data_IF_275722027298
#
_entry.id   IF_275722027298
#
_cell.length_a   1.000
_cell.length_b   1.000
_cell.length_c   1.000
_cell.angle_alpha   90.00
_cell.angle_beta   90.00
_cell.angle_gamma   90.00
#
_symmetry.space_group_name_H-M   'P 1'
#
loop_
_entity.id
_entity.type
_entity.pdbx_description
1 polymer ?
#
# COMPACT_ATOMS: atom_id res chain seq x y z
N UNK A 1 -6.10 14.29 6.74
CA UNK A 1 -6.21 12.38 6.05
C UNK A 1 -7.37 12.37 4.83
N UNK A 2 -8.24 12.23 5.25
CA UNK A 2 -9.63 12.15 4.57
C UNK A 2 -10.04 13.25 3.55
N UNK A 3 -9.66 14.49 4.03
CA UNK A 3 -9.55 15.58 2.60
C UNK A 3 -8.47 15.03 1.97
N UNK A 4 -7.48 15.02 2.18
CA UNK A 4 -6.42 14.79 1.20
C UNK A 4 -6.75 13.69 0.47
N UNK A 5 -7.37 12.46 0.83
CA UNK A 5 -7.57 11.10 -0.02
C UNK A 5 -8.55 11.66 -0.80
N UNK A 6 -9.80 12.32 -0.75
CA UNK A 6 -10.59 12.50 -1.88
C UNK A 6 -10.17 13.82 -2.65
N UNK A 7 -9.32 14.11 -2.24
CA UNK A 7 -8.42 15.47 -3.44
C UNK A 7 -7.66 14.46 -4.32
N UNK A 8 -6.93 13.49 -4.01
CA UNK A 8 -5.65 12.56 -4.92
C UNK A 8 -6.54 11.41 -5.16
N UNK A 9 -7.70 11.19 -4.93
CA UNK A 9 -8.31 9.96 -5.26
C UNK A 9 -8.36 9.00 -6.11
N UNK A 10 -7.95 9.93 -7.55
CA UNK A 10 -7.95 9.39 -9.27
C UNK A 10 -6.56 8.66 -9.15
N UNK A 11 -5.51 9.73 -7.89
CA UNK A 11 -4.25 9.05 -7.98
C UNK A 11 -4.07 7.80 -7.56
N UNK A 12 -4.77 7.26 -6.76
CA UNK A 12 -4.33 6.16 -5.98
C UNK A 12 -4.79 5.41 -6.81
N UNK A 13 -6.14 5.39 -7.55
CA UNK A 13 -6.90 4.35 -8.38
C UNK A 13 -5.90 4.22 -9.43
N UNK A 14 -4.77 5.01 -9.88
CA UNK A 14 -3.77 5.47 -11.31
C UNK A 14 -2.72 3.86 -10.51
N UNK A 15 -2.59 4.27 -9.30
CA UNK A 15 -1.80 3.68 -8.65
C UNK A 15 -2.29 2.27 -8.75
N UNK A 16 -3.58 1.82 -8.06
CA UNK A 16 -4.14 0.69 -8.23
C UNK A 16 -4.47 -0.04 -9.60
N UNK A 17 -4.64 0.52 -10.92
CA UNK A 17 -4.56 0.22 -11.59
C UNK A 17 -3.03 -0.66 -12.58
N UNK A 18 -2.17 0.23 -12.06
CA UNK A 18 -0.67 -0.13 -11.98
C UNK A 18 -0.53 -1.42 -11.92
N UNK A 19 -0.56 -1.49 -10.13
CA UNK A 19 -0.30 -2.35 -9.87
C UNK A 19 -0.93 -3.97 -9.94
N UNK A 20 -2.24 -3.87 -10.44
CA UNK A 20 -3.06 -4.72 -11.37
C UNK A 20 -3.31 -5.64 -12.44
N UNK A 21 -2.25 -4.30 -12.91
CA UNK A 21 -1.63 -4.88 -14.27
C UNK A 21 -0.35 -5.52 -14.54
N UNK A 22 0.80 -4.93 -13.75
CA UNK A 22 1.94 -5.15 -13.73
C UNK A 22 1.47 -6.65 -12.44
N UNK A 23 1.38 -8.28 -12.50
CA UNK A 23 0.39 -9.53 -11.63
C UNK A 23 2.13 -9.60 -11.33
N UNK A 24 3.40 -9.73 -11.54
CA UNK A 24 4.68 -10.17 -10.85
C UNK A 24 5.06 -8.85 -9.42
N UNK A 25 4.27 -7.57 -9.48
CA UNK A 25 5.03 -7.14 -8.46
C UNK A 25 4.46 -7.31 -7.14
N UNK A 26 4.68 -7.60 -6.48
CA UNK A 26 4.26 -7.38 -4.79
C UNK A 26 4.74 -6.14 -4.15
N UNK A 27 5.68 -5.66 -4.17
CA UNK A 27 5.94 -4.38 -3.30
C UNK A 27 7.11 -3.27 -4.32
N UNK A 28 6.27 -2.08 -4.16
CA UNK A 28 7.63 -0.97 -4.66
C UNK A 28 7.17 0.32 -3.90
N UNK A 29 8.69 0.27 -2.89
CA UNK A 29 9.49 1.32 -2.38
C UNK A 29 9.61 2.24 -2.69
N UNK A 30 10.14 2.91 -2.07
CA UNK A 30 11.16 3.93 -2.90
C UNK A 30 12.50 3.93 -3.58
N UNK A 31 13.05 2.71 -3.01
CA UNK A 31 14.18 2.70 -3.89
C UNK A 31 14.72 0.54 -4.10
N UNK A 32 13.57 -0.23 -3.36
CA UNK A 32 13.63 -1.21 -3.64
C UNK A 32 12.39 -2.07 -4.21
N UNK A 33 12.23 -2.98 -5.06
CA UNK A 33 10.82 -3.22 -5.58
C UNK A 33 11.06 -5.04 -4.65
N UNK A 34 9.95 -5.51 -4.49
CA UNK A 34 9.17 -7.07 -4.84
C UNK A 34 8.65 -7.82 -5.50
N UNK A 35 9.25 -8.82 -5.87
CA UNK A 35 8.25 -9.41 -7.30
C UNK A 35 7.64 -11.30 -6.64
N UNK A 36 6.93 -11.49 -7.29
CA UNK A 36 5.97 -12.88 -6.73
C UNK A 36 6.82 -14.56 -6.55
N UNK A 37 7.92 -14.10 -7.13
CA UNK A 37 8.96 -15.58 -7.34
C UNK A 37 9.85 -15.88 -7.09
N UNK A 38 10.67 -14.39 -6.45
CA UNK A 38 12.12 -13.60 -6.13
C UNK A 38 12.05 -13.22 -5.03
N UNK A 39 12.73 -13.76 -3.73
CA UNK A 39 12.70 -12.80 -2.55
C UNK A 39 13.45 -11.48 -2.83
N UNK A 40 13.44 -11.06 -1.67
CA UNK A 40 13.96 -9.35 -1.22
C UNK A 40 15.30 -9.31 -2.22
N UNK A 41 15.17 -8.96 -3.21
CA UNK A 41 16.47 -8.49 -4.28
C UNK A 41 16.43 -7.18 -5.50
N UNK A 42 17.61 -7.13 -5.78
CA UNK A 42 17.47 -5.97 -7.01
C UNK A 42 16.74 -6.60 -8.09
N UNK A 43 16.21 -6.04 -9.16
CA UNK A 43 15.04 -6.89 -10.14
C UNK A 43 16.01 -7.87 -11.24
N UNK A 44 15.69 -9.01 -10.85
CA UNK A 44 15.87 -9.73 -12.65
C UNK A 44 14.83 -8.72 -13.56
N UNK A 45 15.87 -8.22 -14.06
CA UNK A 45 15.13 -7.00 -16.09
C UNK A 45 14.30 -7.51 -15.90
N UNK A 46 13.50 -8.71 -16.19
CA UNK A 46 12.38 -9.35 -16.45
C UNK A 46 10.91 -9.40 -16.20
N UNK A 47 10.68 -8.69 -15.39
CA UNK A 47 9.24 -8.46 -14.22
C UNK A 47 8.65 -7.08 -14.38
N UNK A 48 9.56 -6.08 -14.17
CA UNK A 48 8.90 -4.34 -14.74
C UNK A 48 10.09 -3.46 -15.47
N UNK A 49 9.41 -2.73 -16.64
CA UNK A 49 10.31 -2.44 -17.27
C UNK A 49 10.83 -0.61 -16.28
N UNK A 50 12.62 -0.41 -16.36
CA UNK A 50 12.73 0.27 -15.78
C UNK A 50 12.09 1.66 -15.98
N UNK A 51 11.21 1.88 -16.77
CA UNK A 51 10.23 3.24 -17.07
C UNK A 51 9.21 3.20 -16.17
N UNK A 52 8.67 2.21 -16.41
CA UNK A 52 7.53 1.78 -15.24
C UNK A 52 7.51 1.87 -13.80
N UNK A 53 9.19 1.45 -13.31
CA UNK A 53 9.21 1.30 -12.11
C UNK A 53 9.39 3.06 -11.78
N UNK A 54 10.13 3.72 -12.82
CA UNK A 54 10.11 5.23 -11.95
C UNK A 54 9.24 5.89 -11.94
N UNK A 55 8.05 5.47 -13.07
CA UNK A 55 6.48 5.66 -12.80
C UNK A 55 5.91 5.89 -11.58
N UNK A 56 6.26 4.71 -10.89
CA UNK A 56 5.28 4.37 -9.64
C UNK A 56 6.16 5.07 -8.37
N UNK A 57 7.48 5.56 -8.56
CA UNK A 57 8.41 6.10 -8.03
C UNK A 57 7.93 7.93 -7.67
N UNK A 58 8.15 8.05 -8.84
CA UNK A 58 7.67 8.84 -9.30
C UNK A 58 6.34 9.89 -8.30
N UNK A 59 5.18 8.77 -8.58
CA UNK A 59 3.65 8.96 -8.38
C UNK A 59 3.38 8.69 -6.83
N UNK A 60 4.58 7.48 -5.93
CA UNK A 60 4.12 7.76 -4.92
C UNK A 60 5.20 8.78 -3.95
N UNK A 61 6.28 9.62 -4.56
CA UNK A 61 6.98 10.73 -3.77
C UNK A 61 5.78 11.40 -3.99
N UNK A 62 5.22 11.69 -5.17
CA UNK A 62 4.11 12.83 -5.54
C UNK A 62 2.76 12.95 -4.27
N UNK A 63 2.71 11.67 -4.25
CA UNK A 63 1.82 11.61 -3.00
C UNK A 63 1.68 11.41 -1.84
N UNK A 64 3.24 11.37 -1.38
CA UNK A 64 3.98 11.48 -0.56
C UNK A 64 4.14 9.96 0.74
N UNK A 65 4.00 8.93 -0.37
CA UNK A 65 3.82 7.45 -0.14
C UNK A 65 5.16 6.95 -0.02
N UNK A 66 5.72 6.23 1.41
CA UNK A 66 7.02 5.53 1.25
C UNK A 66 6.45 4.17 -0.05
N UNK A 67 5.77 3.31 0.11
CA UNK A 67 5.50 2.18 -1.14
C UNK A 67 4.41 2.05 -1.00
N UNK A 68 3.85 1.42 -2.21
CA UNK A 68 2.67 0.19 -2.22
C UNK A 68 2.98 -1.14 -2.65
N UNK A 69 2.28 -1.78 -1.66
CA UNK A 69 2.03 -3.30 -1.74
C UNK A 69 0.90 -3.88 -1.97
N UNK A 70 1.07 -4.96 -2.63
CA UNK A 70 -0.47 -5.78 -3.28
C UNK A 70 -0.48 -6.77 -2.24
N UNK A 71 -1.07 -7.14 -1.09
CA UNK A 71 -1.89 -8.03 -0.27
C UNK A 71 -2.72 -9.21 -0.61
N UNK A 72 -2.25 -10.20 -0.52
CA UNK A 72 -3.11 -11.74 -1.22
C UNK A 72 -3.39 -11.57 -2.88
N UNK A 73 -4.75 -11.76 -3.14
CA UNK A 73 -5.33 -11.63 -4.67
C UNK A 73 -5.72 -10.24 -4.85
N UNK A 74 -6.47 -9.70 -3.93
CA UNK A 74 -7.51 -8.67 -3.84
C UNK A 74 -6.90 -7.10 -3.59
N UNK A 75 -6.31 -7.30 -2.73
CA UNK A 75 -5.82 -5.67 -2.05
C UNK A 75 -4.49 -5.43 -2.30
N UNK A 76 -4.71 -3.73 -2.51
CA UNK A 76 -3.85 -2.32 -2.70
C UNK A 76 -3.65 -1.63 -1.98
N UNK A 77 -2.56 -1.54 -0.94
CA UNK A 77 -1.80 -0.88 -0.03
C UNK A 77 -0.93 -0.23 -0.50
N UNK A 78 -1.29 1.04 0.25
CA UNK A 78 -0.43 2.21 0.12
C UNK A 78 -0.27 3.03 1.42
N UNK A 79 1.17 2.79 1.81
CA UNK A 79 1.54 3.18 3.51
C UNK A 79 1.73 4.31 3.53
N UNK A 80 1.87 5.31 3.66
CA UNK A 80 1.71 6.50 4.16
C UNK A 80 3.11 6.75 5.03
N UNK A 81 2.66 6.28 6.07
CA UNK A 81 4.32 6.45 7.57
C UNK A 81 4.11 5.00 7.99
N UNK A 82 5.32 4.55 8.10
CA UNK A 82 5.85 3.67 8.85
C UNK A 82 6.88 3.66 9.36
N UNK A 83 6.88 3.23 11.18
CA UNK A 83 8.07 2.95 11.77
C UNK A 83 8.04 2.11 12.48
N UNK A 84 9.01 1.49 13.22
CA UNK A 84 9.59 0.28 13.59
C UNK A 84 11.00 0.46 14.09
N UNK A 85 11.25 -0.02 15.51
CA UNK A 85 12.38 -0.87 15.68
C UNK A 85 12.56 -1.81 16.52
N UNK A 86 13.30 -2.81 15.98
CA UNK A 86 13.26 -4.49 15.71
C UNK A 86 12.28 -4.89 16.07
N UNK A 87 11.15 -5.20 16.73
CA UNK A 87 10.24 -6.36 16.99
C UNK A 87 8.76 -5.97 17.04
N UNK A 88 8.71 -4.30 16.44
CA UNK A 88 7.81 -3.55 16.93
C UNK A 88 7.93 -2.72 15.67
N UNK A 89 6.67 -3.23 14.46
CA UNK A 89 6.29 -2.16 13.66
C UNK A 89 5.41 -1.73 13.14
N UNK A 90 4.51 -0.36 12.93
CA UNK A 90 3.32 0.26 13.31
C UNK A 90 3.73 1.12 11.97
N UNK A 91 2.37 1.25 11.22
CA UNK A 91 2.27 1.77 10.28
C UNK A 91 0.95 2.15 9.57
N UNK A 92 0.63 3.37 8.67
CA UNK A 92 -0.82 3.58 8.47
C UNK A 92 -0.96 4.29 6.85
N UNK A 93 -1.64 3.60 6.42
CA UNK A 93 -2.29 4.43 4.95
C UNK A 93 -3.47 3.95 4.96
N UNK A 94 -3.86 4.25 3.32
CA UNK A 94 -5.09 3.60 2.84
C UNK A 94 -4.72 1.96 2.08
N UNK A 95 -5.72 1.49 2.26
CA UNK A 95 -6.26 -0.09 1.47
C UNK A 95 -6.77 -0.24 0.92
N UNK A 96 -6.94 -0.85 -0.95
CA UNK A 96 -8.37 -0.62 -1.52
C UNK A 96 -8.29 -2.38 -1.44
N UNK A 97 -10.05 -2.77 -1.32
CA UNK A 97 -10.09 -4.09 -1.89
C UNK A 97 -11.54 -3.93 -1.67
N UNK A 98 -11.82 -5.20 -2.98
CA UNK A 98 -13.27 -5.58 -4.00
C UNK A 98 -14.23 -5.85 -1.85
N UNK A 99 -13.74 -6.84 -1.25
CA UNK A 99 -14.20 -7.54 0.38
C UNK A 99 -13.62 -6.32 0.93
N UNK A 100 -15.05 -6.01 2.16
CA UNK A 100 -13.94 -4.99 3.15
C UNK A 100 -13.52 -6.03 4.10
N UNK A 101 -12.22 -5.28 4.10
CA UNK A 101 -11.10 -5.74 4.99
C UNK A 101 -11.64 -6.37 6.55
N UNK A 102 -11.20 -7.28 7.39
CA UNK A 102 -11.15 -7.11 8.69
C UNK A 102 -10.23 -7.15 9.57
N UNK A 103 -10.48 -7.08 11.08
CA UNK A 103 -11.52 -6.45 11.57
C UNK A 103 -12.18 -4.57 11.12
N UNK A 104 -12.89 -4.58 10.58
CA UNK A 104 -13.45 -3.35 10.50
C UNK A 104 -14.08 -2.29 11.97
N UNK A 105 -13.63 -1.41 12.25
CA UNK A 105 -13.45 -0.45 13.26
C UNK A 105 -14.12 0.52 13.22
N UNK A 106 -14.50 1.66 14.33
CA UNK A 106 -14.77 3.01 13.72
C UNK A 106 -14.15 3.88 13.27
N UNK A 107 -12.32 3.50 13.77
CA UNK A 107 -11.71 4.73 13.82
C UNK A 107 -10.44 3.67 13.50
N UNK A 108 -10.13 3.13 12.15
CA UNK A 108 -8.37 2.33 12.51
C UNK A 108 -7.39 3.89 12.68
N UNK A 109 -7.52 5.19 12.77
CA UNK A 109 -6.40 6.11 12.99
C UNK A 109 -6.29 5.95 14.52
N UNK A 110 -7.82 5.74 15.44
CA UNK A 110 -7.76 6.03 17.12
C UNK A 110 -7.36 4.64 17.48
N UNK A 111 -7.67 3.94 16.94
CA UNK A 111 -7.35 2.36 17.09
C UNK A 111 -6.53 1.82 16.97
N UNK A 112 -5.70 1.79 18.02
CA UNK A 112 -4.30 1.01 17.72
C UNK A 112 -4.23 -0.39 17.33
N UNK A 113 -4.04 -1.38 16.74
CA UNK A 113 -3.89 -2.95 16.75
C UNK A 113 -3.51 -3.56 17.91
N UNK A 114 -3.21 -4.80 17.62
CA UNK A 114 -2.46 -5.40 18.58
C UNK A 114 -1.29 -5.66 18.09
N UNK A 115 -0.15 -6.38 18.36
CA UNK A 115 0.73 -6.75 17.70
C UNK A 115 0.70 -7.35 16.68
N UNK A 116 1.34 -7.50 15.10
CA UNK A 116 0.96 -7.97 14.61
C UNK A 116 -0.62 -8.16 13.60
N UNK A 117 -1.37 -7.40 13.92
CA UNK A 117 -2.69 -7.15 13.68
C UNK A 117 -2.74 -5.88 13.12
N UNK A 118 -4.06 -5.83 12.20
CA UNK A 118 -4.62 -4.28 11.46
C UNK A 118 -5.37 -4.31 11.40
N UNK A 119 -6.08 -3.41 11.81
CA UNK A 119 -7.64 -2.56 11.91
C UNK A 119 -7.62 -1.57 10.56
N UNK A 120 -9.17 -1.64 9.98
CA UNK A 120 -9.95 -1.21 9.36
C UNK A 120 -10.63 -0.11 9.72
N UNK A 121 -10.59 1.09 8.57
CA UNK A 121 -12.27 1.84 8.86
C UNK A 121 -12.49 2.09 7.32
N UNK A 122 -13.82 2.29 7.48
CA UNK A 122 -14.12 2.62 5.73
C UNK A 122 -13.93 4.03 5.34
N UNK A 123 -13.61 4.12 4.06
CA UNK A 123 -13.01 5.53 3.71
C UNK A 123 -14.27 5.82 2.36
N UNK A 124 -13.64 5.43 1.21
CA UNK A 124 -15.11 5.96 0.32
C UNK A 124 -14.52 4.68 -0.65
N UNK A 125 -16.08 3.91 -1.07
CA UNK A 125 -16.48 2.88 -1.76
C UNK A 125 -15.38 1.68 -1.37
N UNK A 126 -14.42 0.71 -2.67
CA UNK A 126 -13.71 -0.27 -1.81
C UNK A 126 -12.13 0.37 -0.87
N UNK A 127 -12.13 1.78 -0.57
CA UNK A 127 -10.98 2.25 -0.29
C UNK A 127 -11.62 2.31 1.48
N UNK A 128 -10.60 1.75 2.14
CA UNK A 128 -10.11 1.81 3.54
C UNK A 128 -9.26 2.13 3.76
N UNK A 129 -9.07 3.21 5.51
CA UNK A 129 -7.65 3.46 6.29
C UNK A 129 -7.43 1.85 6.91
N UNK A 130 -6.30 1.81 6.85
CA UNK A 130 -5.53 0.76 7.78
C UNK A 130 -4.59 0.99 8.48
N UNK A 131 -4.58 0.72 9.67
CA UNK A 131 -3.74 0.73 10.96
C UNK A 131 -2.71 -0.67 10.95
N UNK A 132 -1.49 -0.90 11.44
CA UNK A 132 -0.36 -2.23 11.74
C UNK A 132 0.05 -1.62 12.63
N UNK A 133 0.02 -2.93 13.34
CA UNK A 133 1.31 -2.64 14.74
C UNK A 133 1.48 -4.18 14.32
#
# INVERSE_FOLDING_TARGET
>A
MISKFRQQKSQFEQIRLMLQQDKNVVTVGNDWVETRWLGYGELTRNTVSAERLALYRARLRQLGFSRVDRVGIEQVQLELFGGGFADTTWGIGYVWSDAPPQPLVTSAYNSMPMREHRNYSPLEGHWYIYHRR
#
